data_IF_569924685226
#
_entry.id   IF_569924685226
#
_cell.length_a   1.000
_cell.length_b   1.000
_cell.length_c   1.000
_cell.angle_alpha   90.00
_cell.angle_beta   90.00
_cell.angle_gamma   90.00
#
_symmetry.space_group_name_H-M   'P 1'
#
loop_
_entity.id
_entity.type
_entity.pdbx_description
1 polymer ?
#
# COMPACT_ATOMS: atom_id res chain seq x y z
N UNK A 1 -50.78 35.28 -21.30
CA UNK A 1 -50.59 34.32 -20.88
C UNK A 1 -50.31 33.26 -20.82
N UNK A 2 -49.49 32.40 -21.41
CA UNK A 2 -48.69 31.18 -22.08
C UNK A 2 -47.20 31.53 -21.61
N UNK A 3 -46.31 30.52 -20.93
CA UNK A 3 -45.42 30.31 -20.29
C UNK A 3 -44.05 29.79 -21.51
N UNK A 4 -43.30 30.32 -21.75
CA UNK A 4 -42.16 29.76 -22.05
C UNK A 4 -40.99 28.91 -20.92
N UNK A 5 -41.23 27.98 -21.39
CA UNK A 5 -40.97 26.34 -20.49
C UNK A 5 -39.28 26.43 -20.87
N UNK A 6 -37.90 27.27 -20.66
CA UNK A 6 -36.55 27.03 -20.59
C UNK A 6 -36.16 25.86 -19.58
N UNK A 7 -36.55 24.54 -20.44
CA UNK A 7 -35.59 23.42 -19.03
C UNK A 7 -34.03 23.92 -19.63
N UNK A 8 -33.59 24.32 -18.54
CA UNK A 8 -31.81 24.34 -18.69
C UNK A 8 -31.24 23.24 -17.98
N UNK A 9 -30.82 21.73 -18.83
CA UNK A 9 -30.10 20.95 -18.58
C UNK A 9 -29.02 21.12 -17.14
N UNK A 10 -29.68 20.20 -16.21
CA UNK A 10 -29.01 19.73 -14.73
C UNK A 10 -27.65 18.78 -15.82
N UNK A 11 -26.37 19.22 -15.31
CA UNK A 11 -25.17 18.68 -15.66
C UNK A 11 -24.87 18.03 -14.30
N UNK A 12 -25.26 16.45 -14.95
CA UNK A 12 -25.29 15.13 -14.18
C UNK A 12 -23.56 15.01 -14.27
N UNK A 13 -22.90 15.66 -13.20
CA UNK A 13 -21.60 15.29 -13.28
C UNK A 13 -21.56 14.06 -12.51
N UNK A 14 -21.34 12.47 -13.11
CA UNK A 14 -21.33 11.66 -12.76
C UNK A 14 -19.89 11.65 -11.94
N UNK A 15 -20.00 11.12 -10.32
CA UNK A 15 -19.26 11.03 -9.43
C UNK A 15 -18.43 9.81 -9.41
N UNK A 16 -17.16 10.33 -10.46
CA UNK A 16 -16.76 8.90 -10.71
C UNK A 16 -15.68 8.75 -8.90
N UNK A 17 -16.12 8.53 -7.65
CA UNK A 17 -15.51 8.79 -6.49
C UNK A 17 -14.87 7.44 -5.99
N UNK A 18 -15.38 6.12 -6.75
CA UNK A 18 -15.66 5.35 -6.02
C UNK A 18 -14.82 3.63 -6.47
N UNK A 19 -14.48 3.79 -7.70
CA UNK A 19 -13.97 3.34 -8.77
C UNK A 19 -12.69 2.91 -8.30
N UNK A 20 -11.43 3.63 -7.35
CA UNK A 20 -10.29 4.16 -7.44
C UNK A 20 -9.76 3.16 -6.58
N UNK A 21 -10.50 2.96 -5.54
CA UNK A 21 -10.04 1.87 -4.15
C UNK A 21 -9.75 0.47 -4.37
N UNK A 22 -10.61 0.06 -4.92
CA UNK A 22 -11.22 -1.42 -5.44
C UNK A 22 -10.03 -1.93 -6.49
N UNK A 23 -9.97 -1.27 -7.41
CA UNK A 23 -8.72 -1.21 -8.35
C UNK A 23 -7.62 -1.52 -7.87
N UNK A 24 -7.13 -0.45 -7.39
CA UNK A 24 -5.94 -0.28 -6.11
C UNK A 24 -5.95 -1.87 -5.18
N UNK A 25 -6.90 -1.68 -4.93
CA UNK A 25 -6.75 -3.29 -3.77
C UNK A 25 -6.53 -4.76 -4.41
N UNK A 26 -7.04 -5.01 -5.82
CA UNK A 26 -7.03 -6.03 -6.31
C UNK A 26 -5.75 -5.60 -6.92
N UNK A 27 -5.07 -4.97 -7.49
CA UNK A 27 -3.04 -4.87 -7.75
C UNK A 27 -2.49 -4.92 -6.57
N UNK A 28 -2.51 -5.14 -5.34
CA UNK A 28 -1.73 -5.10 -4.48
C UNK A 28 -1.59 -6.88 -3.96
N UNK A 29 -2.15 -7.93 -5.02
CA UNK A 29 -2.28 -9.22 -4.67
C UNK A 29 -1.21 -9.85 -5.20
N UNK A 30 -0.82 -11.05 -4.48
CA UNK A 30 0.40 -11.54 -5.44
C UNK A 30 -0.40 -12.21 -6.64
N UNK A 31 0.01 -12.43 -7.81
CA UNK A 31 0.00 -12.71 -9.62
C UNK A 31 0.38 -14.49 -8.76
N UNK A 32 -1.13 -15.44 -9.85
CA UNK A 32 -0.47 -16.86 -9.41
C UNK A 32 0.28 -17.19 -10.31
N UNK A 33 0.78 -18.04 -9.47
CA UNK A 33 2.70 -18.49 -9.61
C UNK A 33 3.79 -17.69 -9.30
N UNK A 34 3.28 -16.39 -8.68
CA UNK A 34 3.99 -15.82 -8.40
C UNK A 34 5.53 -16.30 -7.47
N UNK A 35 6.73 -15.71 -7.79
CA UNK A 35 8.04 -16.20 -6.66
C UNK A 35 8.92 -14.99 -6.53
N UNK A 36 9.03 -14.56 -5.46
CA UNK A 36 9.96 -13.48 -4.74
C UNK A 36 11.43 -13.85 -5.14
N UNK A 37 11.81 -12.71 -5.98
CA UNK A 37 13.05 -13.04 -6.02
C UNK A 37 14.01 -12.30 -4.84
N UNK A 38 15.22 -12.31 -5.20
CA UNK A 38 16.27 -11.85 -4.42
C UNK A 38 15.91 -10.93 -3.86
N UNK A 39 15.72 -9.82 -2.87
CA UNK A 39 16.06 -8.65 -2.62
C UNK A 39 17.41 -8.02 -2.04
N UNK A 40 17.40 -6.56 -2.74
CA UNK A 40 19.13 -5.89 -1.85
C UNK A 40 18.16 -5.26 -0.69
N UNK A 41 18.58 -5.29 0.59
CA UNK A 41 18.44 -4.49 1.51
C UNK A 41 18.58 -2.70 1.59
N UNK A 42 19.74 -2.39 0.79
CA UNK A 42 20.45 -0.86 1.05
C UNK A 42 19.56 -0.55 -0.43
N UNK A 43 19.14 -1.13 -1.34
CA UNK A 43 18.36 -0.84 -2.25
C UNK A 43 16.82 -0.49 -1.26
N UNK A 44 16.39 -1.24 -0.91
CA UNK A 44 15.41 -0.86 -0.47
C UNK A 44 15.12 -0.29 1.01
N UNK A 45 16.33 0.14 1.86
CA UNK A 45 16.45 1.57 2.98
C UNK A 45 16.18 2.39 2.41
N UNK A 46 16.90 2.90 1.09
CA UNK A 46 17.18 3.79 0.23
C UNK A 46 15.39 4.12 -0.34
N UNK A 47 14.83 3.40 -0.95
CA UNK A 47 13.10 3.31 -1.33
C UNK A 47 12.30 3.48 -0.28
N UNK A 48 12.83 3.15 0.76
CA UNK A 48 11.70 3.21 2.48
C UNK A 48 12.01 4.58 2.53
N UNK A 49 12.81 5.65 2.53
CA UNK A 49 12.78 7.00 2.41
C UNK A 49 12.55 7.58 1.81
N UNK A 50 12.40 7.32 0.17
CA UNK A 50 12.18 7.96 -0.81
C UNK A 50 10.98 8.59 -0.85
N UNK A 51 10.87 9.45 -1.14
CA UNK A 51 9.66 10.62 -1.06
C UNK A 51 8.83 10.74 -2.32
N UNK A 52 9.53 10.32 -3.56
CA UNK A 52 9.41 10.11 -4.88
C UNK A 52 8.19 9.19 -5.11
N UNK A 53 8.50 8.13 -4.11
CA UNK A 53 7.57 6.93 -4.71
C UNK A 53 5.56 7.52 -4.50
N UNK A 54 5.56 8.39 -3.80
CA UNK A 54 4.06 9.15 -3.52
C UNK A 54 4.05 10.23 -4.42
N UNK A 55 2.66 10.56 -4.39
CA UNK A 55 2.28 11.79 -5.61
C UNK A 55 1.98 12.56 -4.16
N UNK A 56 2.22 12.42 -2.98
CA UNK A 56 1.92 13.05 -1.81
C UNK A 56 2.48 13.51 -0.62
N UNK A 57 3.94 13.38 -1.43
CA UNK A 57 4.98 13.84 -0.62
C UNK A 57 5.63 12.64 0.68
N UNK A 58 5.02 11.41 0.71
CA UNK A 58 5.58 10.56 2.08
C UNK A 58 6.27 9.57 1.01
N UNK A 59 6.98 9.28 2.37
CA UNK A 59 8.04 7.67 2.31
C UNK A 59 7.03 6.97 3.35
N UNK A 60 7.96 5.26 3.35
CA UNK A 60 7.18 4.38 4.49
C UNK A 60 7.60 5.07 5.78
N UNK A 61 9.30 5.87 5.81
CA UNK A 61 9.66 6.58 6.59
C UNK A 61 8.90 7.18 7.07
N UNK A 62 7.70 7.97 6.73
CA UNK A 62 6.92 9.27 7.32
C UNK A 62 6.31 8.43 8.54
N UNK A 63 6.02 7.06 7.94
CA UNK A 63 5.00 6.71 9.39
C UNK A 63 6.24 5.21 10.63
N UNK A 64 6.76 4.84 9.50
CA UNK A 64 7.32 4.20 10.12
C UNK A 64 9.42 4.27 10.98
N UNK A 65 9.55 5.42 10.94
CA UNK A 65 10.40 5.30 11.16
C UNK A 65 10.67 5.27 13.09
N UNK A 66 11.85 4.56 13.08
CA UNK A 66 12.14 4.19 14.19
C UNK A 66 10.95 3.14 15.23
N UNK A 67 11.01 2.34 14.23
CA UNK A 67 9.90 1.42 14.52
C UNK A 67 8.04 2.29 15.11
N UNK A 68 8.03 3.29 14.32
CA UNK A 68 6.59 4.06 14.79
C UNK A 68 5.68 2.80 13.49
N UNK A 69 4.08 3.26 14.27
CA UNK A 69 3.16 2.80 13.68
C UNK A 69 3.46 1.57 13.23
N UNK A 70 4.10 0.58 13.61
CA UNK A 70 4.07 -1.01 13.43
C UNK A 70 3.18 -1.48 14.23
N UNK A 71 2.46 -2.20 14.52
CA UNK A 71 1.14 -2.98 14.96
C UNK A 71 2.47 -4.53 16.09
N UNK A 72 2.11 -4.63 17.00
CA UNK A 72 2.63 -5.73 17.71
C UNK A 72 2.65 -6.88 16.67
N UNK A 73 2.02 -7.62 15.89
CA UNK A 73 1.47 -8.43 15.07
C UNK A 73 2.93 -8.37 13.94
N UNK A 74 3.71 -7.39 13.87
CA UNK A 74 4.60 -7.26 12.76
C UNK A 74 5.83 -7.66 13.33
N UNK A 75 5.67 -8.58 14.51
CA UNK A 75 6.88 -9.32 15.21
C UNK A 75 6.50 -10.98 14.43
N UNK A 76 5.63 -11.16 14.09
CA UNK A 76 5.01 -12.79 13.34
C UNK A 76 5.31 -12.93 12.04
N UNK A 77 5.74 -14.22 11.71
CA UNK A 77 6.47 -14.36 10.49
C UNK A 77 4.94 -14.08 9.57
N UNK A 78 5.45 -13.90 8.24
CA UNK A 78 4.42 -13.55 7.41
C UNK A 78 4.58 -14.76 6.89
N UNK A 79 3.06 -15.13 6.06
CA UNK A 79 1.78 -14.23 6.02
C UNK A 79 1.11 -14.41 7.67
N UNK A 80 0.31 -13.18 7.81
CA UNK A 80 -0.46 -13.30 9.13
C UNK A 80 -1.20 -11.91 8.96
N UNK A 81 -2.37 -12.11 10.05
CA UNK A 81 -3.48 -10.74 10.20
C UNK A 81 -2.59 -10.02 10.56
N UNK A 82 -3.03 -8.49 9.68
CA UNK A 82 -2.82 -7.31 9.94
C UNK A 82 -3.47 -6.20 10.06
N UNK A 83 -4.32 -5.25 10.71
CA UNK A 83 -5.46 -5.00 11.24
C UNK A 83 -5.80 -4.25 9.40
N UNK A 84 -4.91 -3.11 9.19
CA UNK A 84 -4.90 -2.38 8.50
C UNK A 84 -5.65 -3.04 6.55
N UNK A 85 -5.16 -4.00 6.37
CA UNK A 85 -5.04 -5.63 5.50
C UNK A 85 -6.37 -5.50 5.67
N UNK A 86 -6.97 -6.19 7.20
CA UNK A 86 -8.61 -6.53 7.40
C UNK A 86 -9.03 -5.18 7.03
N UNK A 87 -9.03 -4.27 7.66
CA UNK A 87 -10.32 -3.30 7.98
C UNK A 87 -10.39 -2.46 6.36
N UNK A 88 -9.19 -2.31 5.93
CA UNK A 88 -9.17 -1.95 3.96
C UNK A 88 -9.25 -2.52 3.44
N UNK A 89 -8.62 -3.45 3.30
CA UNK A 89 -8.67 -4.81 2.13
C UNK A 89 -9.78 -6.13 2.11
N UNK A 90 -10.15 -6.02 3.56
CA UNK A 90 -11.14 -7.43 3.54
C UNK A 90 -10.18 -9.03 3.70
N UNK A 91 -8.74 -8.59 4.40
CA UNK A 91 -7.27 -9.72 3.71
C UNK A 91 -7.71 -10.19 5.88
N UNK A 92 -8.35 -11.84 5.85
CA UNK A 92 -7.95 -12.33 6.94
C UNK A 92 -6.28 -12.58 6.83
N UNK A 93 -5.49 -12.45 6.46
CA UNK A 93 -4.08 -12.73 6.18
C UNK A 93 -3.33 -12.23 5.12
N UNK A 94 -2.19 -11.36 5.09
CA UNK A 94 -1.17 -10.96 3.86
C UNK A 94 0.12 -11.45 4.09
N UNK A 95 1.07 -11.09 2.81
CA UNK A 95 2.18 -11.39 2.59
C UNK A 95 2.96 -10.15 3.00
N UNK A 96 3.95 -10.22 3.33
CA UNK A 96 5.13 -8.81 3.56
C UNK A 96 5.03 -7.97 2.37
N UNK A 97 5.25 -8.52 0.74
CA UNK A 97 5.04 -7.56 -0.03
C UNK A 97 4.04 -7.03 -0.53
N UNK A 98 3.06 -8.06 -0.41
CA UNK A 98 1.18 -7.37 -0.54
C UNK A 98 1.19 -6.34 0.37
N UNK A 99 1.59 -6.35 1.50
CA UNK A 99 1.52 -5.53 2.44
C UNK A 99 2.38 -4.02 2.17
N UNK A 100 3.54 -4.13 1.79
CA UNK A 100 4.44 -3.09 1.22
C UNK A 100 3.51 -2.59 0.23
N UNK A 101 2.90 -2.97 -0.81
CA UNK A 101 2.41 -2.47 -1.68
C UNK A 101 1.13 -1.68 -1.28
N UNK A 102 0.34 -2.26 -0.37
CA UNK A 102 -0.85 -1.40 0.34
C UNK A 102 -0.27 -0.80 1.11
N UNK A 103 0.51 -0.17 1.66
CA UNK A 103 1.29 0.97 2.34
C UNK A 103 1.36 1.67 1.21
N UNK A 104 1.91 1.51 -0.08
CA UNK A 104 1.80 2.41 -1.31
C UNK A 104 0.82 3.08 -1.79
N UNK A 105 -0.17 2.36 -2.11
CA UNK A 105 -1.35 2.51 -2.49
C UNK A 105 -2.20 3.71 -1.62
N UNK A 106 -2.64 3.03 -0.46
CA UNK A 106 -3.47 3.53 0.66
C UNK A 106 -3.27 4.42 1.07
N UNK A 107 -2.42 4.87 2.45
CA UNK A 107 -1.67 6.44 2.37
C UNK A 107 -0.37 7.14 1.57
N UNK A 108 0.07 6.31 0.66
CA UNK A 108 1.14 6.91 -0.16
C UNK A 108 0.81 7.76 -1.54
N UNK A 109 -0.64 7.12 -1.92
CA UNK A 109 -1.47 7.53 -2.94
C UNK A 109 -0.15 6.80 -3.93
N UNK A 110 0.31 6.11 -4.06
CA UNK A 110 1.26 5.45 -5.27
C UNK A 110 0.83 4.60 -6.07
N UNK A 111 1.50 4.25 -6.86
CA UNK A 111 1.19 2.79 -7.95
C UNK A 111 1.71 1.89 -6.98
N UNK A 112 1.34 0.65 -7.21
CA UNK A 112 2.23 -0.42 -6.74
C UNK A 112 3.38 -0.56 -7.33
N UNK A 113 4.28 -1.29 -7.18
CA UNK A 113 5.84 -1.80 -7.87
C UNK A 113 5.07 -2.78 -8.65
N UNK A 114 6.02 -3.23 -10.00
CA UNK A 114 5.88 -4.70 -10.56
C UNK A 114 6.11 -5.05 -9.95
N UNK A 115 5.25 -6.74 -9.85
CA UNK A 115 5.95 -7.88 -8.26
C UNK A 115 7.25 -8.59 -9.08
N UNK A 116 7.63 -8.22 -10.11
CA UNK A 116 9.20 -8.62 -10.47
C UNK A 116 10.06 -7.47 -10.42
N UNK A 117 9.82 -6.55 -10.16
CA UNK A 117 10.81 -5.36 -9.70
C UNK A 117 11.91 -5.59 -8.60
N UNK A 118 12.81 -5.56 -8.92
CA UNK A 118 14.47 -5.20 -7.78
C UNK A 118 13.50 -4.13 -6.36
N UNK A 119 12.94 -3.37 -7.02
CA UNK A 119 12.41 -2.43 -5.65
C UNK A 119 11.56 -3.23 -5.21
N UNK A 120 10.26 -3.93 -5.50
CA UNK A 120 9.84 -4.53 -4.25
C UNK A 120 10.22 -5.97 -3.87
N UNK A 121 11.69 -6.00 -4.28
CA UNK A 121 12.21 -7.70 -3.69
C UNK A 121 13.20 -6.44 -2.34
N UNK A 122 14.14 -5.36 -2.90
CA UNK A 122 14.45 -4.53 -2.16
C UNK A 122 13.82 -4.60 -0.81
N UNK A 123 12.89 -3.55 -0.54
CA UNK A 123 12.01 -3.27 0.31
C UNK A 123 11.71 -4.49 0.76
N UNK A 124 11.13 -5.58 0.43
CA UNK A 124 10.76 -6.52 0.74
C UNK A 124 11.96 -7.25 2.08
N UNK A 125 13.54 -6.78 1.55
CA UNK A 125 14.51 -7.56 2.05
C UNK A 125 14.42 -6.82 3.01
N UNK A 126 14.42 -5.29 2.88
CA UNK A 126 14.70 -4.39 3.99
C UNK A 126 13.57 -4.09 5.12
N UNK A 127 12.22 -4.45 4.54
CA UNK A 127 11.54 -4.35 5.96
C UNK A 127 11.75 -5.56 6.30
N UNK A 128 12.15 -7.27 6.00
CA UNK A 128 12.36 -7.89 6.72
C UNK A 128 13.81 -7.44 7.53
N UNK A 129 14.60 -7.23 7.74
CA UNK A 129 15.56 -6.51 8.52
C UNK A 129 14.73 -5.98 9.38
N UNK A 130 14.04 -4.77 9.51
CA UNK A 130 13.12 -4.18 10.25
C UNK A 130 12.47 -5.36 11.57
N UNK A 131 11.59 -6.44 11.20
CA UNK A 131 11.25 -7.05 11.16
C UNK A 131 11.46 -7.82 12.46
N UNK A 132 12.80 -8.43 11.41
CA UNK A 132 14.07 -9.64 12.61
C UNK A 132 14.23 -8.78 14.57
N UNK A 133 14.40 -7.39 13.49
CA UNK A 133 15.01 -6.84 15.06
C UNK A 133 14.01 -5.62 16.14
N UNK A 134 12.77 -5.90 15.59
CA UNK A 134 11.41 -5.19 16.05
C UNK A 134 11.38 -5.81 17.40
N UNK A 135 10.91 -5.19 18.42
CA UNK A 135 10.32 -5.88 19.75
C UNK A 135 8.80 -4.90 20.25
N UNK A 136 8.28 -5.55 19.84
CA UNK A 136 6.85 -4.96 20.64
C UNK A 136 6.97 -4.30 21.76
N UNK A 137 6.39 -3.12 22.03
CA UNK A 137 5.98 -2.64 23.46
C UNK A 137 4.80 -3.80 24.24
N UNK A 138 5.43 -4.18 24.89
CA UNK A 138 4.69 -4.95 26.23
C UNK A 138 2.92 -4.28 26.22
#
# INVERSE_FOLDING_TARGET
>A
MTYHASAMLSVLIASLGFATGALAANETIRPAGYKPIAGDAQLGEKLFNDTKLSTNGMSCASCHANYGAFSASFAKPYPHAVTMAKDQLGRKSIYLDEMIQACMVMPMAAKPLPWDSRELAGLTAYVQTLQKTFKPAH
#
